data_IF_011426396869
#
_entry.id   IF_011426396869
#
_cell.length_a   1.000
_cell.length_b   1.000
_cell.length_c   1.000
_cell.angle_alpha   90.00
_cell.angle_beta   90.00
_cell.angle_gamma   90.00
#
_symmetry.space_group_name_H-M   'P 1'
#
loop_
_entity.id
_entity.type
_entity.pdbx_description
1 polymer ?
#
# COMPACT_ATOMS: atom_id res chain seq x y z
N UNK A 1 -35.40 -11.27 -3.30
CA UNK A 1 -35.47 -9.98 -3.63
C UNK A 1 -35.28 -9.64 -2.31
N UNK A 2 -33.78 -8.89 -2.61
CA UNK A 2 -33.00 -8.36 -1.32
C UNK A 2 -33.09 -6.89 -1.31
N UNK A 3 -33.56 -6.73 -0.02
CA UNK A 3 -33.78 -5.27 0.45
C UNK A 3 -32.26 -4.09 0.82
N UNK A 4 -30.87 -4.74 -0.45
CA UNK A 4 -29.74 -4.14 -0.07
C UNK A 4 -29.99 -2.67 -0.67
N UNK A 5 -30.40 -2.69 -1.94
CA UNK A 5 -30.42 -1.66 -3.08
C UNK A 5 -31.04 -0.21 -2.43
N UNK A 6 -31.70 0.28 -1.86
CA UNK A 6 -32.31 1.38 -1.74
C UNK A 6 -31.62 2.60 -1.23
N UNK A 7 -30.27 2.36 -0.35
CA UNK A 7 -29.55 3.76 0.21
C UNK A 7 -28.54 4.36 -0.68
N UNK A 8 -29.20 4.78 -1.92
CA UNK A 8 -28.36 5.74 -3.11
C UNK A 8 -28.80 6.35 -3.11
N UNK A 9 -29.84 7.51 -2.69
CA UNK A 9 -30.21 8.74 -2.93
C UNK A 9 -30.32 9.67 -1.87
N UNK A 10 -29.32 10.03 -0.86
CA UNK A 10 -30.12 11.65 -0.13
C UNK A 10 -28.82 11.71 0.46
N UNK A 11 -28.37 13.16 0.29
CA UNK A 11 -27.76 14.09 1.14
C UNK A 11 -27.68 14.35 2.69
N UNK A 12 -28.16 13.13 2.95
CA UNK A 12 -28.00 13.09 4.34
C UNK A 12 -27.74 11.87 5.06
N UNK A 13 -27.88 10.60 4.52
CA UNK A 13 -27.39 9.55 5.24
C UNK A 13 -25.82 9.64 5.50
N UNK A 14 -25.70 10.10 6.96
CA UNK A 14 -24.81 10.03 7.75
C UNK A 14 -24.44 8.69 8.87
N UNK A 15 -23.60 7.88 7.97
CA UNK A 15 -24.15 6.78 9.54
C UNK A 15 -22.98 7.02 10.71
N UNK A 16 -22.08 7.78 10.46
CA UNK A 16 -21.35 8.15 11.33
C UNK A 16 -20.92 9.28 12.13
N UNK A 17 -22.01 10.26 11.72
CA UNK A 17 -22.72 11.17 12.65
C UNK A 17 -22.87 11.05 13.95
N UNK A 18 -21.99 11.78 14.99
CA UNK A 18 -21.24 11.95 16.37
C UNK A 18 -20.83 10.88 16.93
N UNK A 19 -19.81 10.01 15.95
CA UNK A 19 -19.05 9.36 16.44
C UNK A 19 -17.36 9.59 16.19
N UNK A 20 -16.44 9.65 17.28
CA UNK A 20 -15.20 9.65 16.99
C UNK A 20 -14.41 8.52 16.87
N UNK A 21 -13.49 8.74 15.69
CA UNK A 21 -12.95 7.11 15.34
C UNK A 21 -11.94 7.14 15.49
N UNK A 22 -11.21 6.45 16.05
CA UNK A 22 -9.67 6.41 15.85
C UNK A 22 -8.48 5.43 15.17
N UNK A 23 -7.76 6.23 14.24
CA UNK A 23 -7.56 5.78 13.05
C UNK A 23 -5.94 5.24 13.69
N UNK A 24 -5.16 3.93 13.54
CA UNK A 24 -4.16 3.70 14.51
C UNK A 24 -2.79 3.42 13.18
N UNK A 25 -3.45 3.11 11.91
CA UNK A 25 -2.31 3.28 10.70
C UNK A 25 -1.83 3.96 10.58
N UNK A 26 -0.46 4.19 10.23
CA UNK A 26 0.40 5.01 9.72
C UNK A 26 0.21 5.72 8.96
N UNK A 27 0.75 7.46 9.17
CA UNK A 27 -0.25 8.91 8.81
C UNK A 27 -0.19 8.54 7.13
N UNK A 28 0.94 7.73 6.30
CA UNK A 28 0.87 7.52 4.72
C UNK A 28 -0.67 6.82 4.06
N UNK A 29 -1.21 6.12 5.43
CA UNK A 29 -2.29 5.16 4.77
C UNK A 29 -3.74 5.30 5.35
N UNK A 30 -3.35 6.43 6.39
CA UNK A 30 -4.73 7.08 7.24
C UNK A 30 -5.14 8.03 6.33
N UNK A 31 -4.82 8.98 5.08
CA UNK A 31 -6.13 9.77 4.56
C UNK A 31 -7.24 9.26 4.10
N UNK A 32 -6.98 7.69 3.30
CA UNK A 32 -7.89 7.74 2.51
C UNK A 32 -8.90 7.03 3.53
N UNK A 33 -8.60 6.37 4.45
CA UNK A 33 -9.37 6.42 5.56
C UNK A 33 -10.02 7.58 6.28
N UNK A 34 -9.51 8.09 6.57
CA UNK A 34 -9.91 9.54 7.37
C UNK A 34 -10.85 10.19 6.89
N UNK A 35 -10.82 9.92 5.28
CA UNK A 35 -11.36 11.11 4.58
C UNK A 35 -12.67 10.53 4.52
N UNK A 36 -12.85 9.09 4.08
CA UNK A 36 -14.24 8.45 4.34
C UNK A 36 -14.92 8.65 5.42
N UNK A 37 -14.32 8.40 6.39
CA UNK A 37 -15.11 8.64 7.72
C UNK A 37 -15.36 10.03 7.73
N UNK A 38 -14.83 11.19 7.46
CA UNK A 38 -15.22 12.44 7.42
C UNK A 38 -16.51 12.75 6.57
N UNK A 39 -16.63 11.92 5.59
CA UNK A 39 -17.55 12.13 4.12
C UNK A 39 -18.39 11.41 4.98
N UNK A 40 -18.78 10.36 5.79
CA UNK A 40 -19.86 9.91 6.18
C UNK A 40 -20.27 10.36 7.86
N UNK A 41 -19.74 11.77 7.94
CA UNK A 41 -19.91 12.44 9.00
C UNK A 41 -19.27 11.74 10.37
N UNK A 42 -18.40 11.06 10.60
CA UNK A 42 -17.28 11.12 11.74
C UNK A 42 -16.44 11.45 11.87
N UNK A 43 -16.01 11.77 13.18
CA UNK A 43 -14.50 12.44 13.66
C UNK A 43 -13.54 11.74 13.62
N UNK A 44 -12.07 12.00 13.11
CA UNK A 44 -11.46 11.01 13.27
C UNK A 44 -10.04 11.74 13.99
N UNK A 45 -9.86 10.45 14.65
CA UNK A 45 -8.37 10.90 15.66
C UNK A 45 -7.41 9.91 15.08
N UNK A 46 -6.19 10.58 14.62
CA UNK A 46 -4.88 10.20 13.92
C UNK A 46 -4.22 9.38 15.41
N UNK A 47 -3.90 8.65 15.37
CA UNK A 47 -2.93 7.80 16.38
C UNK A 47 -2.09 6.93 16.04
N UNK A 48 -1.04 7.37 14.87
CA UNK A 48 -0.27 5.78 14.37
C UNK A 48 0.69 5.18 15.76
N UNK A 49 0.63 4.12 15.21
CA UNK A 49 1.19 2.99 16.28
C UNK A 49 2.33 2.37 15.69
N UNK A 50 2.75 2.38 14.90
CA UNK A 50 3.83 2.07 13.97
C UNK A 50 4.45 3.52 12.42
N UNK A 51 5.79 3.08 12.64
CA UNK A 51 6.30 4.13 12.00
C UNK A 51 7.35 3.00 11.16
N UNK A 52 7.18 3.53 9.64
CA UNK A 52 7.84 2.37 8.66
C UNK A 52 9.16 3.30 8.37
N UNK A 53 10.31 3.03 8.81
CA UNK A 53 11.40 3.11 8.06
C UNK A 53 12.56 3.02 7.84
N UNK A 54 13.57 3.02 6.93
CA UNK A 54 14.48 2.23 6.36
C UNK A 54 15.45 1.85 7.20
N UNK A 55 15.45 0.17 6.81
CA UNK A 55 16.93 -0.09 7.72
C UNK A 55 18.08 0.50 7.75
N UNK A 56 18.73 0.21 8.92
CA UNK A 56 19.92 0.90 9.17
C UNK A 56 21.36 0.97 8.15
N UNK A 57 20.66 -0.70 7.30
CA UNK A 57 21.51 -0.73 5.68
C UNK A 57 20.88 -1.51 4.91
N UNK A 58 21.37 -1.49 4.03
CA UNK A 58 20.61 -2.07 2.26
C UNK A 58 21.66 -3.41 2.09
N UNK A 59 23.02 -3.47 2.54
CA UNK A 59 23.61 -4.16 1.58
C UNK A 59 23.38 -5.86 1.52
N UNK A 60 22.50 -5.84 2.80
CA UNK A 60 21.98 -7.37 2.08
C UNK A 60 20.56 -7.50 1.04
N UNK A 61 20.28 -6.51 0.99
CA UNK A 61 19.17 -6.22 -0.37
C UNK A 61 20.08 -5.82 -1.41
N UNK A 62 20.64 -4.85 -1.64
CA UNK A 62 21.70 -5.32 -2.54
C UNK A 62 22.49 -6.02 -3.36
N UNK A 63 23.21 -6.93 -2.44
CA UNK A 63 23.20 -8.06 -2.66
C UNK A 63 22.47 -9.22 -2.62
N UNK A 64 21.68 -9.32 -2.36
CA UNK A 64 20.79 -9.99 -3.10
C UNK A 64 19.93 -9.80 -4.67
N UNK A 65 19.69 -8.73 -4.67
CA UNK A 65 19.68 -8.15 -5.94
C UNK A 65 20.63 -8.02 -7.19
N UNK A 66 21.92 -8.48 -6.32
CA UNK A 66 22.94 -8.35 -7.34
C UNK A 66 23.26 -9.76 -7.96
N UNK A 67 22.05 -10.93 -7.08
CA UNK A 67 22.42 -12.25 -7.38
C UNK A 67 20.89 -12.72 -7.67
N UNK A 68 19.66 -11.60 -8.33
CA UNK A 68 18.18 -12.24 -8.32
C UNK A 68 18.10 -13.09 -8.76
N UNK A 69 18.66 -13.34 -10.27
CA UNK A 69 18.64 -14.69 -11.41
C UNK A 69 18.96 -16.09 -10.64
N UNK A 70 19.52 -16.21 -9.42
CA UNK A 70 19.91 -16.99 -8.72
C UNK A 70 18.34 -17.89 -7.91
N UNK A 71 17.45 -16.78 -7.57
CA UNK A 71 16.26 -17.07 -7.19
C UNK A 71 14.97 -17.77 -7.85
N UNK A 72 14.75 -18.75 -7.47
CA UNK A 72 13.65 -18.80 -8.48
C UNK A 72 11.87 -18.21 -8.17
N UNK A 73 12.17 -17.73 -6.43
CA UNK A 73 10.72 -16.93 -6.06
C UNK A 73 11.18 -16.03 -5.24
N UNK A 74 10.22 -15.14 -5.52
CA UNK A 74 10.35 -13.44 -4.80
C UNK A 74 8.96 -13.27 -4.19
N UNK A 75 9.15 -13.52 -2.29
CA UNK A 75 8.02 -12.81 -2.11
C UNK A 75 7.78 -12.02 -1.23
N UNK A 76 6.71 -11.29 -1.55
CA UNK A 76 6.02 -10.01 -0.44
C UNK A 76 5.30 -10.17 0.10
N UNK A 77 5.22 -9.53 1.49
CA UNK A 77 4.54 -9.88 2.52
C UNK A 77 3.53 -8.84 2.98
N UNK A 78 4.18 -7.38 2.58
CA UNK A 78 3.69 -5.85 2.27
C UNK A 78 4.08 -4.79 1.38
N UNK A 79 3.15 -3.64 1.43
CA UNK A 79 3.15 -3.16 -0.32
C UNK A 79 4.71 -2.36 0.33
N UNK A 80 5.01 -1.86 1.39
CA UNK A 80 6.19 -1.24 1.91
C UNK A 80 7.17 -2.09 1.13
N UNK A 81 6.89 -3.37 1.69
CA UNK A 81 8.53 -4.01 0.97
C UNK A 81 8.76 -4.46 -0.90
N UNK A 82 7.61 -4.10 -1.18
CA UNK A 82 7.32 -4.15 -2.44
C UNK A 82 8.24 -2.82 -3.19
N UNK A 83 7.60 -1.75 -3.05
CA UNK A 83 7.90 -0.03 -2.79
C UNK A 83 9.84 0.11 -2.67
N UNK A 84 10.01 -0.61 -1.35
CA UNK A 84 11.05 -0.07 -1.33
C UNK A 84 12.52 -1.07 -1.89
N UNK A 85 11.96 -2.68 -2.26
CA UNK A 85 12.41 -3.42 -2.85
C UNK A 85 12.52 -2.45 -4.96
N UNK A 86 11.83 -1.94 -5.52
CA UNK A 86 11.94 -1.70 -6.42
C UNK A 86 12.11 -0.21 -6.36
N UNK A 87 12.26 0.52 -5.63
CA UNK A 87 13.18 1.51 -5.45
C UNK A 87 14.73 1.16 -5.27
N UNK A 88 14.90 -0.15 -4.77
CA UNK A 88 16.55 -0.24 -5.04
C UNK A 88 17.07 -1.16 -6.40
N UNK A 89 15.83 -1.78 -6.75
CA UNK A 89 16.45 -2.43 -7.62
C UNK A 89 16.20 -1.75 -9.28
N UNK A 90 15.48 -0.55 -9.00
CA UNK A 90 15.54 0.50 -10.10
C UNK A 90 17.16 0.93 -10.63
N UNK A 91 17.36 1.16 -8.88
CA UNK A 91 19.05 1.58 -8.91
C UNK A 91 20.00 0.73 -9.28
N UNK A 92 19.64 -0.54 -9.39
CA UNK A 92 21.02 -1.62 -9.65
C UNK A 92 20.94 -1.75 -11.20
N UNK A 93 20.32 -1.22 -12.07
CA UNK A 93 20.34 -1.29 -13.42
C UNK A 93 19.84 -2.63 -14.20
N UNK A 94 19.44 -3.62 -13.04
CA UNK A 94 18.69 -5.10 -13.57
C UNK A 94 17.59 -4.73 -14.52
N UNK A 95 17.42 -6.02 -15.14
CA UNK A 95 15.61 -6.43 -15.67
C UNK A 95 15.26 -7.21 -14.87
N UNK A 96 14.05 -7.17 -14.70
CA UNK A 96 13.47 -8.44 -14.09
C UNK A 96 13.16 -9.28 -15.31
N UNK A 97 13.66 -8.85 -16.41
CA UNK A 97 12.64 -9.74 -17.53
C UNK A 97 13.46 -11.07 -17.91
N UNK A 98 14.82 -11.42 -16.86
CA UNK A 98 15.49 -12.56 -16.83
C UNK A 98 15.14 -13.62 -15.82
N UNK A 99 14.15 -13.13 -15.06
CA UNK A 99 13.60 -14.24 -13.79
C UNK A 99 13.00 -15.27 -14.69
N UNK A 100 13.08 -16.33 -15.19
CA UNK A 100 13.03 -17.79 -15.63
C UNK A 100 11.13 -18.07 -15.45
N UNK A 101 10.23 -18.10 -15.79
CA UNK A 101 8.90 -18.24 -15.45
C UNK A 101 8.01 -17.04 -15.44
N UNK A 102 8.07 -16.03 -15.93
CA UNK A 102 7.02 -14.71 -15.64
C UNK A 102 5.97 -14.94 -16.66
N UNK A 103 5.18 -15.90 -16.44
CA UNK A 103 3.40 -15.23 -16.37
C UNK A 103 3.05 -13.95 -15.57
N UNK A 104 3.31 -13.15 -16.15
CA UNK A 104 2.30 -11.34 -16.14
C UNK A 104 2.26 -10.68 -14.69
N UNK A 105 3.27 -9.92 -14.38
CA UNK A 105 2.97 -8.67 -13.90
C UNK A 105 3.75 -7.02 -14.74
N UNK A 106 2.83 -6.47 -15.31
CA UNK A 106 3.34 -5.11 -16.42
C UNK A 106 3.09 -4.26 -15.46
N UNK A 107 4.48 -3.88 -14.99
CA UNK A 107 4.29 -2.00 -14.21
C UNK A 107 3.77 -1.31 -15.38
N UNK A 108 2.66 -0.95 -15.11
CA UNK A 108 2.29 0.81 -15.91
C UNK A 108 3.04 1.58 -15.54
N UNK A 109 4.08 2.53 -15.93
CA UNK A 109 4.42 3.47 -15.71
C UNK A 109 3.71 4.64 -15.10
N UNK A 110 3.74 5.65 -14.66
CA UNK A 110 3.37 6.64 -14.18
C UNK A 110 3.43 7.72 -15.42
N UNK A 111 2.69 7.66 -16.13
CA UNK A 111 2.71 9.18 -16.86
C UNK A 111 2.45 10.33 -16.22
N UNK A 112 3.05 11.69 -16.47
CA UNK A 112 2.28 13.01 -15.72
C UNK A 112 1.29 13.87 -16.73
#
# INVERSE_FOLDING_TARGET
MDANNLRAASSAYRPLAGRRIVVTRARAQAGGLAGRIEELGGEVIEFPTIEIQPPESFAALDAAIARIAEYDWLIFTSVNGVEQFLARFDRSGKSLAKIPGQAGCRHRPAHG
#
